data_IF_122698954672
#
_entry.id   IF_122698954672
#
_cell.length_a   1.000
_cell.length_b   1.000
_cell.length_c   1.000
_cell.angle_alpha   90.00
_cell.angle_beta   90.00
_cell.angle_gamma   90.00
#
_symmetry.space_group_name_H-M   'P 1'
#
loop_
_entity.id
_entity.type
_entity.pdbx_description
1 polymer ?
#
# COMPACT_ATOMS: atom_id res chain seq x y z
N UNK A 1 1.70 -57.84 -32.20
CA UNK A 1 2.02 -57.67 -30.52
C UNK A 1 2.69 -56.25 -30.38
N UNK A 2 2.06 -55.01 -29.16
CA UNK A 2 0.94 -54.93 -28.23
C UNK A 2 1.29 -53.38 -28.54
N UNK A 3 0.00 -52.87 -28.75
CA UNK A 3 -0.57 -51.54 -28.73
C UNK A 3 -0.20 -51.05 -26.42
N UNK A 4 0.23 -50.11 -26.27
CA UNK A 4 -0.16 -49.71 -25.24
C UNK A 4 -0.42 -48.68 -24.90
N UNK A 5 -2.09 -48.43 -24.96
CA UNK A 5 -2.63 -47.12 -24.92
C UNK A 5 -2.87 -46.60 -23.49
N UNK A 6 -2.41 -45.41 -23.06
CA UNK A 6 -2.41 -44.42 -22.26
C UNK A 6 -3.33 -43.54 -22.79
N UNK A 7 -4.64 -43.36 -21.66
CA UNK A 7 -5.69 -42.61 -22.06
C UNK A 7 -6.13 -41.85 -20.49
N UNK A 8 -5.74 -40.80 -20.54
CA UNK A 8 -6.23 -39.84 -19.98
C UNK A 8 -5.57 -38.65 -19.26
N UNK A 9 -6.09 -37.70 -18.96
CA UNK A 9 -7.89 -37.29 -19.06
C UNK A 9 -7.41 -35.47 -19.58
N UNK A 10 -8.15 -34.82 -20.89
CA UNK A 10 -8.15 -34.01 -20.92
C UNK A 10 -9.30 -32.95 -20.02
N UNK A 11 -8.45 -32.41 -18.80
CA UNK A 11 -9.35 -31.90 -18.11
C UNK A 11 -9.95 -30.63 -19.03
N UNK A 12 -10.91 -30.61 -20.05
CA UNK A 12 -11.42 -29.64 -20.61
C UNK A 12 -12.46 -28.98 -19.40
N UNK A 13 -12.12 -28.19 -18.18
CA UNK A 13 -13.03 -27.64 -17.73
C UNK A 13 -13.15 -26.39 -18.64
N UNK A 14 -14.43 -25.76 -19.21
CA UNK A 14 -14.51 -24.94 -19.53
C UNK A 14 -14.75 -23.94 -18.99
N UNK A 15 -14.58 -22.45 -19.56
CA UNK A 15 -14.50 -21.57 -19.14
C UNK A 15 -15.72 -20.96 -18.08
N UNK A 16 -16.72 -21.17 -18.25
CA UNK A 16 -17.87 -21.35 -17.43
C UNK A 16 -17.92 -21.56 -16.14
N UNK A 17 -17.15 -23.42 -16.43
CA UNK A 17 -17.04 -23.90 -14.79
C UNK A 17 -15.80 -23.25 -13.95
N UNK A 18 -15.11 -22.85 -14.48
CA UNK A 18 -14.08 -22.29 -13.77
C UNK A 18 -14.35 -20.72 -13.23
N UNK A 19 -15.01 -20.14 -13.85
CA UNK A 19 -15.48 -18.80 -13.35
C UNK A 19 -16.73 -19.03 -12.28
N UNK A 20 -17.81 -20.17 -12.10
CA UNK A 20 -18.05 -21.00 -11.19
C UNK A 20 -17.87 -21.06 -10.01
N UNK A 21 -16.53 -22.06 -10.16
CA UNK A 21 -15.79 -22.46 -8.94
C UNK A 21 -15.36 -20.69 -8.49
N UNK A 22 -14.66 -20.18 -9.29
CA UNK A 22 -14.24 -18.97 -8.70
C UNK A 22 -15.56 -18.11 -7.64
N UNK A 23 -16.10 -17.81 -8.44
CA UNK A 23 -17.51 -17.28 -7.50
C UNK A 23 -17.90 -18.00 -6.57
N UNK A 24 -17.77 -19.55 -6.55
CA UNK A 24 -18.09 -20.59 -5.30
C UNK A 24 -17.41 -19.80 -3.81
N UNK A 25 -16.10 -19.91 -4.66
CA UNK A 25 -14.97 -19.86 -3.63
C UNK A 25 -14.69 -18.10 -3.11
N UNK A 26 -15.12 -17.25 -3.90
CA UNK A 26 -15.24 -15.73 -3.29
C UNK A 26 -16.47 -15.87 -2.23
N UNK A 27 -17.37 -16.48 -2.29
CA UNK A 27 -19.13 -16.19 -1.76
C UNK A 27 -18.64 -17.21 -0.46
N UNK A 28 -18.13 -18.21 -0.43
CA UNK A 28 -17.48 -18.69 0.68
C UNK A 28 -16.58 -18.40 1.49
N UNK A 29 -15.39 -17.69 0.94
CA UNK A 29 -14.77 -16.91 1.68
C UNK A 29 -15.37 -15.60 1.94
N UNK A 30 -16.60 -14.95 1.51
CA UNK A 30 -17.92 -13.80 1.97
C UNK A 30 -18.41 -14.17 3.22
N UNK A 31 -18.96 -15.52 3.07
CA UNK A 31 -19.79 -15.82 3.97
C UNK A 31 -19.12 -16.15 5.88
N UNK A 32 -17.76 -16.43 5.72
CA UNK A 32 -16.70 -16.43 6.93
C UNK A 32 -16.29 -15.30 7.11
N UNK A 33 -16.60 -14.00 6.42
CA UNK A 33 -16.40 -12.90 7.28
C UNK A 33 -17.48 -12.08 8.25
N UNK A 34 -18.61 -12.53 8.14
CA UNK A 34 -19.70 -11.72 8.52
C UNK A 34 -20.23 -12.74 9.92
N UNK A 35 -19.91 -13.73 10.21
CA UNK A 35 -19.74 -14.81 11.70
C UNK A 35 -19.20 -13.75 12.43
N UNK A 36 -19.48 -13.02 13.15
CA UNK A 36 -19.32 -11.78 14.00
C UNK A 36 -18.69 -12.75 15.63
N UNK A 37 -17.85 -11.49 16.16
CA UNK A 37 -17.29 -11.33 17.39
C UNK A 37 -18.41 -11.29 18.28
N UNK A 38 -18.55 -12.28 18.94
CA UNK A 38 -19.16 -12.78 20.50
C UNK A 38 -18.48 -12.58 21.39
N UNK A 39 -18.47 -11.50 22.03
CA UNK A 39 -18.11 -11.52 23.76
C UNK A 39 -18.80 -11.86 24.71
N UNK A 40 -18.25 -13.01 25.38
CA UNK A 40 -18.86 -13.92 26.35
C UNK A 40 -18.26 -13.64 27.36
N UNK A 41 -18.92 -12.42 28.47
CA UNK A 41 -18.78 -12.48 29.64
C UNK A 41 -19.95 -13.10 30.49
N UNK A 42 -19.75 -14.11 30.84
CA UNK A 42 -20.85 -14.97 31.93
C UNK A 42 -20.49 -14.52 33.24
N UNK A 43 -21.16 -13.98 34.14
CA UNK A 43 -21.41 -13.41 35.40
C UNK A 43 -22.52 -14.84 36.07
N UNK A 44 -21.90 -14.93 36.84
CA UNK A 44 -23.66 -16.40 37.32
C UNK A 44 -23.70 -16.32 38.88
N UNK A 45 -24.50 -15.53 39.38
CA UNK A 45 -25.03 -15.32 40.54
C UNK A 45 -25.62 -16.94 41.08
N UNK A 46 -25.56 -16.87 42.46
CA UNK A 46 -25.49 -17.95 43.31
C UNK A 46 -26.25 -19.06 43.31
N UNK A 47 -26.21 -20.02 44.22
CA UNK A 47 -27.26 -20.82 45.08
C UNK A 47 -26.28 -21.68 46.08
N UNK A 48 -25.82 -21.64 47.13
CA UNK A 48 -25.99 -22.79 48.08
C UNK A 48 -27.17 -23.57 48.16
N UNK A 49 -27.76 -24.67 48.96
CA UNK A 49 -26.49 -25.09 49.84
C UNK A 49 -26.03 -27.02 50.41
N UNK A 50 -24.90 -26.97 50.84
CA UNK A 50 -25.24 -28.12 51.78
C UNK A 50 -24.34 -29.40 52.17
N UNK A 51 -23.49 -29.12 53.30
CA UNK A 51 -22.17 -29.71 54.08
C UNK A 51 -22.41 -31.17 54.16
N UNK A 52 -21.39 -31.77 53.89
CA UNK A 52 -20.50 -32.81 55.27
C UNK A 52 -19.10 -33.58 54.31
N UNK A 53 -18.20 -33.50 54.79
CA UNK A 53 -17.10 -33.47 54.73
C UNK A 53 -16.17 -35.10 54.28
N UNK A 54 -15.73 -35.75 53.70
CA UNK A 54 -14.17 -35.81 53.43
C UNK A 54 -13.39 -36.31 52.65
N UNK A 55 -12.06 -36.61 52.93
CA UNK A 55 -10.80 -36.42 52.38
C UNK A 55 -10.73 -37.09 50.94
N UNK A 56 -10.00 -37.34 49.94
CA UNK A 56 -8.87 -37.63 48.57
C UNK A 56 -8.72 -37.16 47.61
N UNK A 57 -7.25 -37.01 47.44
CA UNK A 57 -6.99 -35.89 46.02
C UNK A 57 -6.99 -36.84 44.85
N UNK A 58 -7.08 -35.72 43.75
CA UNK A 58 -6.16 -35.90 42.83
C UNK A 58 -6.49 -34.77 42.05
N UNK A 59 -5.19 -34.61 41.72
CA UNK A 59 -4.67 -32.67 40.68
C UNK A 59 -5.17 -32.95 39.53
N UNK A 60 -6.10 -32.21 38.72
CA UNK A 60 -6.01 -32.91 37.25
C UNK A 60 -4.91 -31.77 36.52
N UNK A 61 -4.06 -32.81 35.49
CA UNK A 61 -3.05 -32.12 34.86
C UNK A 61 -2.88 -30.92 33.84
N UNK A 62 -2.51 -30.01 34.31
CA UNK A 62 -2.57 -28.74 33.69
C UNK A 62 -2.14 -29.13 32.39
N UNK A 63 -2.61 -29.10 31.61
CA UNK A 63 -2.05 -29.48 29.95
C UNK A 63 -1.70 -27.85 29.39
N UNK A 64 -0.18 -27.42 29.73
CA UNK A 64 0.09 -26.90 28.74
C UNK A 64 0.25 -27.03 27.32
N UNK A 65 -0.77 -26.23 26.89
CA UNK A 65 -0.66 -26.20 25.03
C UNK A 65 0.16 -24.76 25.09
N UNK A 66 1.46 -25.53 24.47
CA UNK A 66 2.01 -24.96 24.02
C UNK A 66 1.56 -23.81 22.65
N UNK A 67 1.25 -22.48 23.45
CA UNK A 67 0.24 -21.84 22.23
C UNK A 67 1.97 -20.93 21.24
N UNK A 68 1.72 -21.56 20.24
CA UNK A 68 2.53 -20.97 19.09
C UNK A 68 2.41 -19.66 19.04
N UNK A 69 3.00 -18.71 19.43
CA UNK A 69 2.70 -17.46 19.27
C UNK A 69 2.13 -16.90 18.16
N UNK A 70 1.03 -16.38 17.90
CA UNK A 70 0.67 -15.70 16.70
C UNK A 70 1.28 -14.87 16.25
N UNK A 71 2.35 -14.83 15.21
CA UNK A 71 3.11 -13.75 15.17
C UNK A 71 1.96 -12.03 15.25
N UNK A 72 2.70 -11.45 15.72
CA UNK A 72 2.50 -10.23 16.08
C UNK A 72 2.66 -9.18 14.86
N UNK A 73 2.31 -8.97 14.08
CA UNK A 73 1.85 -7.73 12.96
C UNK A 73 3.45 -6.80 13.94
N UNK A 74 4.48 -7.20 13.28
CA UNK A 74 6.03 -6.61 13.46
C UNK A 74 5.60 -4.92 13.48
N UNK A 75 5.25 -4.22 14.16
CA UNK A 75 4.91 -2.89 14.21
C UNK A 75 6.01 -2.07 13.73
N UNK A 76 6.78 -2.05 12.36
CA UNK A 76 7.98 -1.77 12.01
C UNK A 76 8.49 -0.27 12.81
N UNK A 77 9.15 0.12 13.23
CA UNK A 77 9.20 1.21 13.62
C UNK A 77 9.41 2.38 13.09
N UNK A 78 8.64 3.11 12.70
CA UNK A 78 9.15 4.54 11.48
C UNK A 78 10.52 4.57 12.03
N UNK A 79 11.51 4.73 10.81
CA UNK A 79 12.82 5.02 10.89
C UNK A 79 12.88 6.36 9.70
N UNK A 80 13.82 6.95 10.05
CA UNK A 80 14.56 8.11 9.68
C UNK A 80 14.26 8.19 7.93
N UNK A 81 13.35 8.54 7.30
CA UNK A 81 13.46 8.90 5.92
C UNK A 81 14.20 9.44 5.25
N UNK A 82 15.14 9.07 4.17
CA UNK A 82 15.98 9.76 3.22
C UNK A 82 15.16 10.45 2.03
N UNK A 83 15.87 11.08 1.30
CA UNK A 83 14.94 11.43 -0.17
C UNK A 83 14.30 10.64 -0.93
N UNK A 84 13.54 10.94 -1.36
CA UNK A 84 12.97 8.95 -2.13
C UNK A 84 13.71 9.64 -3.65
N UNK A 85 13.88 8.33 -4.19
CA UNK A 85 14.24 7.83 -5.34
C UNK A 85 13.48 8.23 -6.45
N UNK A 86 13.55 8.81 -7.71
CA UNK A 86 12.55 8.90 -8.27
C UNK A 86 13.35 8.13 -9.57
N UNK A 87 12.13 7.24 -10.20
CA UNK A 87 12.56 6.87 -11.59
C UNK A 87 11.74 7.08 -12.63
N UNK A 88 12.17 7.85 -13.54
CA UNK A 88 10.89 7.85 -14.73
C UNK A 88 11.49 7.66 -16.32
N UNK A 89 10.71 7.28 -16.93
CA UNK A 89 10.87 6.57 -18.57
C UNK A 89 11.40 7.41 -19.13
N UNK A 90 10.98 9.09 -19.17
CA UNK A 90 11.31 10.46 -19.50
C UNK A 90 11.09 11.18 -19.14
N UNK A 91 11.80 12.20 -19.13
CA UNK A 91 11.64 13.92 -18.90
C UNK A 91 11.08 14.10 -19.99
N UNK A 92 10.90 13.91 -20.51
CA UNK A 92 10.12 14.82 -22.29
C UNK A 92 8.37 14.19 -22.02
N UNK A 93 7.75 14.98 -21.81
CA UNK A 93 6.25 14.35 -22.12
C UNK A 93 5.38 15.00 -22.46
N UNK A 94 4.30 14.78 -23.25
CA UNK A 94 2.98 15.32 -23.86
C UNK A 94 1.80 15.51 -23.28
N UNK A 95 1.50 16.78 -23.62
CA UNK A 95 -0.06 17.55 -22.85
C UNK A 95 -0.95 16.99 -23.77
N UNK A 96 -1.48 15.63 -23.96
CA UNK A 96 -2.40 15.34 -25.10
C UNK A 96 -3.74 14.14 -24.73
N UNK A 97 -3.29 14.00 -23.50
CA UNK A 97 -4.57 12.54 -23.06
C UNK A 97 -4.48 11.27 -23.55
N UNK A 98 -3.37 11.35 -24.52
CA UNK A 98 -3.49 9.90 -24.87
C UNK A 98 -1.83 9.22 -24.67
N UNK A 99 -1.09 9.37 -24.35
CA UNK A 99 0.86 9.37 -23.98
C UNK A 99 0.09 9.17 -22.52
N UNK A 100 0.56 7.63 -21.95
CA UNK A 100 0.89 7.01 -20.64
C UNK A 100 1.87 6.78 -20.28
N UNK A 101 2.58 7.72 -19.02
CA UNK A 101 3.93 7.78 -18.69
C UNK A 101 3.59 7.05 -17.48
N UNK A 102 5.37 6.62 -17.06
CA UNK A 102 5.07 5.92 -15.96
C UNK A 102 6.51 6.50 -14.79
N UNK A 103 6.20 6.41 -13.55
CA UNK A 103 6.83 7.07 -12.25
C UNK A 103 6.81 5.78 -10.98
N UNK A 104 7.87 6.11 -10.81
CA UNK A 104 8.30 4.89 -9.86
C UNK A 104 8.96 5.87 -8.71
N UNK A 105 8.28 5.87 -7.53
CA UNK A 105 9.09 6.14 -6.40
C UNK A 105 9.95 4.84 -5.32
N UNK A 106 10.95 4.87 -4.80
CA UNK A 106 11.70 4.24 -4.07
C UNK A 106 11.67 4.97 -2.84
N UNK A 107 11.35 4.30 -1.47
CA UNK A 107 12.04 5.19 -0.11
C UNK A 107 13.11 5.14 0.18
N UNK A 108 13.45 5.18 0.96
CA UNK A 108 15.09 5.55 1.46
C UNK A 108 15.33 5.81 2.61
N UNK A 109 16.26 5.44 3.50
CA UNK A 109 16.79 5.55 5.27
C UNK A 109 17.49 6.85 4.53
N UNK A 110 17.95 7.44 5.87
CA UNK A 110 18.77 7.87 6.45
C UNK A 110 20.63 7.33 6.76
N UNK A 111 20.64 6.31 6.48
CA UNK A 111 21.71 5.56 7.38
C UNK A 111 23.03 6.12 6.83
N UNK A 112 23.10 6.33 5.40
CA UNK A 112 24.19 7.15 4.64
C UNK A 112 24.37 8.63 4.90
N UNK A 113 23.32 9.21 4.92
CA UNK A 113 22.66 10.66 4.43
C UNK A 113 21.50 10.69 4.07
N UNK A 114 21.00 11.78 3.73
CA UNK A 114 19.38 11.74 3.03
C UNK A 114 19.58 11.71 1.72
N UNK A 115 20.59 11.97 1.08
CA UNK A 115 20.64 12.16 -0.45
C UNK A 115 20.78 10.54 -1.29
N UNK A 116 21.41 9.89 0.15
CA UNK A 116 22.57 8.44 -0.25
C UNK A 116 21.74 7.62 0.50
N UNK A 117 21.05 7.50 0.85
CA UNK A 117 19.94 6.36 1.52
C UNK A 117 20.01 4.90 0.93
N UNK A 118 19.95 3.92 1.86
CA UNK A 118 19.89 2.48 1.00
C UNK A 118 18.20 2.28 1.07
N UNK A 119 17.77 1.46 0.19
CA UNK A 119 16.43 1.65 -0.40
C UNK A 119 15.52 0.87 1.42
N UNK A 120 14.19 1.58 1.53
CA UNK A 120 13.31 0.85 2.74
C UNK A 120 12.53 -0.22 2.24
N UNK A 121 12.72 -1.21 2.97
CA UNK A 121 11.63 -2.20 2.71
C UNK A 121 10.77 -2.45 4.02
N UNK A 122 9.59 -1.91 3.83
CA UNK A 122 8.53 -1.78 4.99
C UNK A 122 7.18 -1.10 4.40
N UNK A 123 6.57 -1.49 5.43
CA UNK A 123 5.01 -1.61 5.09
C UNK A 123 4.64 -0.12 5.96
N UNK A 124 3.66 0.77 5.60
CA UNK A 124 2.91 1.43 5.98
C UNK A 124 3.53 2.89 5.57
N UNK A 125 3.87 2.84 4.99
CA UNK A 125 4.55 4.12 4.25
C UNK A 125 3.59 4.52 3.09
N UNK A 126 3.23 6.21 2.99
CA UNK A 126 2.35 6.62 2.02
C UNK A 126 3.12 7.17 1.36
N UNK A 127 2.75 7.17 -0.06
CA UNK A 127 3.38 7.56 -1.36
C UNK A 127 2.57 8.18 -2.07
N UNK A 128 3.14 9.87 -2.06
CA UNK A 128 2.26 11.02 -3.07
C UNK A 128 3.13 11.51 -3.92
N UNK A 129 2.47 12.49 -4.94
CA UNK A 129 3.22 12.81 -6.26
C UNK A 129 2.47 13.85 -6.65
N UNK A 130 2.71 15.17 -7.09
CA UNK A 130 2.43 15.92 -7.59
C UNK A 130 3.15 16.93 -8.93
N UNK A 131 2.38 17.95 -9.47
CA UNK A 131 3.44 18.77 -11.08
C UNK A 131 3.00 19.70 -10.18
N UNK A 132 4.29 20.18 -10.45
CA UNK A 132 4.56 21.79 -10.06
C UNK A 132 5.51 22.69 -11.17
N UNK A 133 4.95 24.22 -11.86
CA UNK A 133 5.78 25.00 -11.56
C UNK A 133 6.81 25.66 -11.63
N UNK A 134 7.05 25.01 -10.23
CA UNK A 134 7.63 26.42 -9.30
C UNK A 134 9.27 25.99 -9.75
N UNK A 135 10.23 27.18 -10.19
CA UNK A 135 11.30 26.85 -10.62
C UNK A 135 12.68 26.78 -9.58
N UNK A 136 11.52 26.82 -8.45
CA UNK A 136 12.74 27.25 -7.18
C UNK A 136 11.58 26.00 -6.32
N UNK A 137 11.19 24.96 -6.14
CA UNK A 137 10.57 23.73 -5.21
C UNK A 137 11.64 23.73 -4.06
N UNK A 138 12.73 24.02 -3.92
CA UNK A 138 13.51 23.57 -3.13
C UNK A 138 13.12 24.47 -1.77
N UNK A 139 13.15 25.96 -2.37
CA UNK A 139 12.92 27.49 -1.37
C UNK A 139 11.45 27.15 -0.86
N UNK A 140 10.50 27.15 -1.98
CA UNK A 140 9.21 27.02 -1.51
C UNK A 140 8.68 26.30 -1.15
N UNK A 141 9.08 25.16 -0.73
CA UNK A 141 8.19 23.52 -0.30
C UNK A 141 8.00 23.96 1.24
N UNK A 142 6.65 23.98 1.51
CA UNK A 142 6.35 24.56 2.93
C UNK A 142 6.33 23.24 3.57
N UNK A 143 7.51 22.90 4.20
CA UNK A 143 7.78 21.77 4.53
C UNK A 143 7.74 21.15 6.20
N UNK A 144 6.63 22.11 6.35
CA UNK A 144 5.59 21.91 7.74
C UNK A 144 5.00 21.23 7.62
N UNK A 145 4.09 21.49 6.21
CA UNK A 145 3.10 20.93 5.61
C UNK A 145 3.01 19.34 5.23
N UNK A 146 3.94 19.23 4.97
CA UNK A 146 4.45 17.63 4.09
C UNK A 146 4.49 16.45 5.01
N UNK A 147 3.97 16.42 6.69
CA UNK A 147 3.50 15.51 7.20
C UNK A 147 2.34 15.06 6.64
N UNK A 148 1.88 13.58 7.35
CA UNK A 148 0.49 13.03 7.09
C UNK A 148 -0.08 13.10 5.26
N UNK A 149 1.33 12.41 4.90
CA UNK A 149 0.79 12.80 3.05
C UNK A 149 -1.08 12.62 2.60
N UNK A 150 -1.57 11.87 3.52
CA UNK A 150 -2.58 11.85 3.78
C UNK A 150 -4.05 12.84 3.27
N UNK A 151 -3.30 13.59 4.58
CA UNK A 151 -3.88 15.07 5.24
C UNK A 151 -3.35 15.99 4.58
N UNK A 152 -2.59 15.73 3.07
CA UNK A 152 -2.39 16.73 2.18
C UNK A 152 -3.44 17.28 2.03
N UNK A 153 -4.15 18.24 2.05
CA UNK A 153 -5.10 19.20 0.69
C UNK A 153 -4.57 19.25 -0.75
N UNK A 154 -5.15 18.77 -1.55
CA UNK A 154 -4.92 19.13 -3.03
C UNK A 154 -6.15 19.51 -3.61
N UNK A 155 -5.21 21.39 -4.18
CA UNK A 155 -4.21 21.37 -4.42
C UNK A 155 -3.24 21.70 -2.93
N UNK A 156 -2.16 21.37 -3.27
CA UNK A 156 -0.95 21.61 -2.90
C UNK A 156 -0.56 23.11 -2.83
N UNK A 157 0.10 23.84 -2.40
CA UNK A 157 1.05 24.73 -2.62
C UNK A 157 1.61 25.19 -3.82
N UNK A 158 1.04 25.48 -5.06
CA UNK A 158 1.57 26.04 -6.34
C UNK A 158 1.72 24.43 -7.01
N UNK A 159 0.28 23.62 -6.78
CA UNK A 159 0.86 22.15 -7.60
C UNK A 159 -0.49 22.70 -8.58
N UNK A 160 -0.10 22.27 -9.90
CA UNK A 160 -0.74 22.49 -11.26
C UNK A 160 -1.80 21.36 -10.92
N UNK A 161 -2.92 21.56 -10.20
CA UNK A 161 -3.87 20.56 -10.20
C UNK A 161 -4.45 20.45 -11.42
N UNK A 162 -4.96 19.05 -11.84
CA UNK A 162 -5.44 18.34 -12.92
C UNK A 162 -4.61 18.21 -13.98
N UNK A 163 -3.40 18.89 -13.67
CA UNK A 163 -2.44 18.03 -14.85
C UNK A 163 -1.75 16.59 -15.26
N UNK A 164 -2.04 15.98 -14.11
CA UNK A 164 -1.84 14.46 -14.24
C UNK A 164 -3.10 14.06 -13.55
N UNK A 165 -3.21 13.41 -14.78
CA UNK A 165 -4.57 12.19 -14.78
C UNK A 165 -4.25 10.44 -14.59
N UNK A 166 -4.87 10.43 -13.04
CA UNK A 166 -4.29 9.12 -12.68
C UNK A 166 -5.17 8.54 -12.92
N UNK A 167 -5.37 8.04 -14.50
CA UNK A 167 -6.88 7.12 -14.53
C UNK A 167 -6.87 5.79 -14.33
N UNK A 168 -5.66 5.44 -13.93
CA UNK A 168 -5.72 3.91 -12.53
C UNK A 168 -5.91 4.23 -11.50
N UNK A 169 -7.11 4.16 -11.03
CA UNK A 169 -8.22 4.26 -9.91
C UNK A 169 -7.55 3.41 -8.79
N UNK A 170 -6.29 2.40 -9.23
CA UNK A 170 -5.84 1.53 -8.23
C UNK A 170 -4.44 2.23 -7.46
N UNK A 171 -3.85 3.14 -8.76
CA UNK A 171 -2.39 4.19 -8.05
C UNK A 171 -3.04 5.40 -7.79
N UNK A 172 -4.27 6.03 -6.94
CA UNK A 172 -4.20 7.31 -7.04
C UNK A 172 -2.89 8.22 -6.76
N UNK A 173 -3.52 9.24 -6.58
CA UNK A 173 -2.25 10.54 -6.81
C UNK A 173 -1.06 9.93 -4.96
N UNK A 174 -2.10 10.15 -4.11
CA UNK A 174 -1.81 9.76 -2.84
C UNK A 174 -2.04 7.90 -3.07
N UNK A 175 -1.12 7.01 -2.34
CA UNK A 175 -1.42 5.85 -2.28
C UNK A 175 -0.32 5.33 -0.94
N UNK A 176 -0.68 3.94 -0.79
CA UNK A 176 0.39 3.07 0.10
C UNK A 176 1.27 2.57 -1.01
N UNK A 177 2.60 3.03 -0.19
CA UNK A 177 3.78 2.19 -1.05
C UNK A 177 3.62 0.35 -0.64
N UNK A 178 4.02 -0.22 -1.77
CA UNK A 178 4.11 -1.64 -1.28
C UNK A 178 5.52 -2.18 -0.24
N UNK A 179 5.41 -3.32 -0.06
CA UNK A 179 6.27 -3.84 1.33
C UNK A 179 7.65 -3.81 1.25
N UNK A 180 7.99 -3.68 -0.53
CA UNK A 180 9.25 -3.26 -1.13
C UNK A 180 9.53 -1.64 -0.62
N UNK A 181 8.93 -0.73 -0.01
CA UNK A 181 8.90 0.79 -0.21
C UNK A 181 8.78 1.25 -1.70
N UNK A 182 7.80 0.26 -2.62
CA UNK A 182 8.07 1.62 -3.62
C UNK A 182 6.62 1.28 -4.17
N UNK A 183 6.60 2.84 -4.90
CA UNK A 183 5.24 3.11 -5.35
C UNK A 183 5.42 3.43 -6.85
N UNK A 184 4.17 2.89 -7.86
CA UNK A 184 4.41 2.45 -9.21
C UNK A 184 3.13 3.94 -9.79
N UNK A 185 3.29 4.94 -10.34
CA UNK A 185 2.07 5.37 -10.91
C UNK A 185 1.94 5.62 -12.51
N UNK A 186 0.75 5.08 -13.18
CA UNK A 186 0.61 5.60 -14.48
C UNK A 186 -0.10 6.69 -14.54
N UNK A 187 0.17 7.85 -15.81
CA UNK A 187 -0.36 8.89 -15.36
C UNK A 187 -0.73 9.74 -16.99
N UNK A 188 -1.53 10.46 -17.20
CA UNK A 188 -1.51 11.28 -18.15
C UNK A 188 -1.35 12.54 -18.18
N UNK A 189 -0.58 13.19 -18.67
CA UNK A 189 -0.86 14.80 -18.65
C UNK A 189 -1.58 14.97 -19.56
N UNK A 190 -2.23 16.05 -19.12
CA UNK A 190 -4.10 16.55 -19.90
C UNK A 190 -3.28 17.63 -20.75
N UNK A 191 -4.19 17.47 -21.84
CA UNK A 191 -4.19 18.67 -23.03
C UNK A 191 -4.23 20.08 -22.17
N UNK A 192 -5.12 20.57 -21.67
CA UNK A 192 -5.22 21.51 -20.89
C UNK A 192 -3.77 22.03 -19.94
N UNK A 193 -2.81 21.49 -20.06
CA UNK A 193 -1.63 21.84 -19.53
C UNK A 193 -0.45 22.05 -20.45
N UNK A 194 -0.06 23.56 -19.95
CA UNK A 194 0.28 23.81 -21.28
C UNK A 194 2.31 23.72 -21.18
N UNK A 195 2.88 23.61 -22.66
CA UNK A 195 4.00 23.85 -22.71
C UNK A 195 4.96 24.31 -21.96
N UNK A 196 5.71 23.96 -21.29
CA UNK A 196 6.69 24.20 -20.36
C UNK A 196 7.69 23.21 -19.66
N UNK A 197 8.58 23.96 -18.52
CA UNK A 197 9.69 23.24 -17.54
C UNK A 197 8.48 22.74 -16.29
N UNK A 198 8.10 21.52 -15.72
CA UNK A 198 7.51 21.55 -14.54
C UNK A 198 8.47 20.86 -14.06
N UNK A 199 8.05 20.71 -12.51
CA UNK A 199 8.71 19.82 -11.36
C UNK A 199 7.70 18.74 -11.08
N UNK A 200 8.35 16.73 -11.21
CA UNK A 200 7.52 16.05 -10.64
C UNK A 200 7.68 16.01 -9.29
N UNK A 201 7.04 16.01 -7.96
CA UNK A 201 7.20 15.81 -6.68
C UNK A 201 7.39 14.16 -5.91
N UNK A 202 7.49 14.20 -5.46
CA UNK A 202 7.50 13.04 -5.03
C UNK A 202 7.23 13.02 -3.11
N UNK A 203 6.75 12.70 -2.42
CA UNK A 203 6.76 12.52 -1.39
C UNK A 203 6.35 10.95 -0.46
N UNK A 204 7.86 11.24 0.46
CA UNK A 204 6.86 9.43 1.57
C UNK A 204 6.87 10.18 2.88
N UNK A 205 5.79 9.83 3.47
CA UNK A 205 5.69 9.61 5.11
C UNK A 205 5.36 8.87 5.65
N UNK A 206 6.08 8.19 6.28
CA UNK A 206 5.50 7.21 7.66
C UNK A 206 4.84 7.72 8.68
N UNK A 207 3.55 7.35 8.62
CA UNK A 207 2.23 8.31 9.90
C UNK A 207 2.79 9.26 10.41
N UNK A 208 3.37 10.04 9.79
CA UNK A 208 3.47 11.78 9.97
C UNK A 208 4.55 12.01 10.75
N UNK A 209 5.13 10.92 10.96
CA UNK A 209 6.60 10.75 11.92
C UNK A 209 8.01 11.02 10.93
N UNK A 210 8.10 10.16 10.19
CA UNK A 210 9.23 10.34 9.05
C UNK A 210 8.58 10.56 7.90
N UNK A 211 9.24 11.94 7.22
CA UNK A 211 8.90 12.06 6.15
C UNK A 211 9.81 12.83 5.47
N UNK A 212 10.06 12.88 4.06
CA UNK A 212 10.74 13.52 3.16
C UNK A 212 10.47 13.89 1.39
N UNK A 213 11.09 13.58 0.60
CA UNK A 213 10.72 14.61 -0.55
C UNK A 213 11.53 15.29 -1.53
N UNK A 214 11.43 15.03 -2.97
CA UNK A 214 12.42 15.10 -3.95
C UNK A 214 11.31 15.38 -5.36
N UNK A 215 12.42 15.77 -5.78
CA UNK A 215 11.83 16.20 -7.28
C UNK A 215 12.46 16.09 -8.31
N UNK A 216 11.96 15.76 -9.81
CA UNK A 216 12.87 15.87 -11.08
C UNK A 216 12.04 16.72 -11.93
N UNK A 217 12.94 17.39 -12.79
CA UNK A 217 12.31 17.99 -13.51
C UNK A 217 11.93 17.18 -14.99
N UNK A 218 10.97 17.87 -15.40
CA UNK A 218 10.51 17.36 -16.89
C UNK A 218 10.08 18.55 -17.09
N UNK A 219 10.22 17.93 -18.84
CA UNK A 219 9.58 19.29 -19.46
C UNK A 219 8.17 18.89 -20.51
N UNK A 220 7.17 19.42 -20.20
CA UNK A 220 5.46 19.31 -21.23
C UNK A 220 5.89 19.89 -22.55
N UNK A 221 5.60 19.00 -23.63
CA UNK A 221 5.32 19.49 -24.78
C UNK A 221 3.99 19.58 -25.08
N UNK A 222 3.85 20.72 -25.86
CA UNK A 222 2.28 20.62 -26.92
C UNK A 222 1.70 19.21 -27.50
N UNK A 223 1.06 19.08 -27.16
CA UNK A 223 0.04 18.32 -28.12
C UNK A 223 0.18 18.66 -29.74
N UNK A 224 0.50 17.69 -30.62
CA UNK A 224 0.91 18.29 -31.90
C UNK A 224 -1.01 17.72 -32.32
#
# INVERSE_FOLDING_TARGET
MQTLSEQRQTNNLSSQSRTIAIFAMLLFAFAGLISGFAVGTFTRPGSHPQTTNTIAGSTPPITSRNMTPTPTPHLEHPIPLGFPKIDIASDIVAADDTHTYTISVQVTDQSNGKAVGNPVHASGITCKIWLTKDGNVNKNMPTDRLKAADTLSSPFPKEESGSLDFFDTTTPQTQMCNAKGRATWNYKVTSSTAPGTYFLVALTDWNGIHYNWSWVQINVMKSQ
#
